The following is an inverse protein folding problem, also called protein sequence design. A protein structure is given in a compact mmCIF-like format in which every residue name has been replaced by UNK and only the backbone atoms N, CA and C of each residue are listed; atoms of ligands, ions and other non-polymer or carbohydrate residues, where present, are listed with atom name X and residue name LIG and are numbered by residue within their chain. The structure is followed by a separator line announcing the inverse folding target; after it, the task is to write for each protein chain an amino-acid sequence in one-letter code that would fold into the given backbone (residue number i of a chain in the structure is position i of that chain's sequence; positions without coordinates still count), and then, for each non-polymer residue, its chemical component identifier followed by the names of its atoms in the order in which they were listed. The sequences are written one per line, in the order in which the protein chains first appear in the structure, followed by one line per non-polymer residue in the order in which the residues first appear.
data_IF_254354922728
#
_entry.id   IF_254354922728
#
_cell.length_a   1.000
_cell.length_b   1.000
_cell.length_c   1.000
_cell.angle_alpha   90.00
_cell.angle_beta   90.00
_cell.angle_gamma   90.00
#
_symmetry.space_group_name_H-M   'P 1'
#
loop_
_entity.id
_entity.type
_entity.pdbx_description
1 polymer ?
#
# COMPACT_ATOMS: atom_id res chain seq x y z
N UNK A 1 18.47 22.45 31.23
CA UNK A 1 16.94 22.67 30.29
C UNK A 1 16.42 23.37 30.21
N UNK A 2 17.07 24.39 28.74
CA UNK A 2 16.51 25.26 28.24
C UNK A 2 14.74 24.74 27.79
N UNK A 3 13.87 25.67 28.41
CA UNK A 3 12.50 25.66 27.92
C UNK A 3 12.12 26.25 26.84
N UNK A 4 11.95 25.25 25.80
CA UNK A 4 11.33 26.32 24.44
C UNK A 4 10.50 27.10 24.08
N UNK A 5 10.95 28.09 23.59
CA UNK A 5 9.73 29.31 23.15
C UNK A 5 8.33 29.22 23.34
N UNK A 6 7.05 29.26 24.12
CA UNK A 6 5.63 28.81 24.11
C UNK A 6 5.10 29.09 22.56
N UNK A 7 5.85 29.78 21.90
CA UNK A 7 5.34 29.43 20.40
C UNK A 7 6.02 28.30 19.86
N UNK A 8 7.38 27.60 19.67
CA UNK A 8 7.42 26.46 19.57
C UNK A 8 6.86 25.05 19.80
N UNK A 9 6.46 25.47 20.97
CA UNK A 9 6.00 24.29 21.83
C UNK A 9 4.17 23.73 21.49
N UNK A 10 3.83 25.27 20.73
CA UNK A 10 2.43 25.20 20.23
C UNK A 10 2.41 24.85 18.53
N UNK A 11 3.58 25.29 17.92
CA UNK A 11 3.83 24.55 16.91
C UNK A 11 4.01 23.15 16.97
N UNK A 12 4.48 22.54 17.59
CA UNK A 12 4.79 20.60 17.82
C UNK A 12 3.59 20.27 18.14
N UNK A 13 2.87 20.79 18.81
CA UNK A 13 1.90 20.00 19.29
C UNK A 13 0.73 20.25 18.03
N UNK A 14 0.59 21.23 17.29
CA UNK A 14 -0.27 21.22 16.34
C UNK A 14 -0.11 20.30 14.76
N UNK A 15 1.55 20.14 15.08
CA UNK A 15 2.30 18.99 13.89
C UNK A 15 1.78 17.31 14.21
N UNK A 16 1.59 17.35 15.85
CA UNK A 16 1.14 16.14 16.12
C UNK A 16 0.03 15.54 16.24
N UNK A 17 -0.92 16.85 16.58
CA UNK A 17 -2.31 16.78 16.19
C UNK A 17 -2.78 16.21 14.82
N UNK A 18 -2.18 16.89 13.93
CA UNK A 18 -2.40 16.67 12.38
C UNK A 18 -1.66 15.38 11.91
N UNK A 19 -0.72 14.30 12.40
CA UNK A 19 0.08 13.60 12.46
C UNK A 19 -1.10 12.42 12.64
N UNK A 20 -1.56 12.80 13.66
CA UNK A 20 -2.31 11.48 14.47
C UNK A 20 -3.69 11.27 13.82
N UNK A 21 -4.37 13.04 13.40
CA UNK A 21 -5.62 12.57 13.12
C UNK A 21 -5.90 12.45 11.32
N UNK A 22 -4.83 12.13 10.67
CA UNK A 22 -4.65 11.53 9.82
C UNK A 22 -4.03 9.62 9.65
N UNK A 23 -3.24 9.96 10.60
CA UNK A 23 -3.02 8.89 10.63
C UNK A 23 -3.34 7.47 11.02
N UNK A 24 -4.38 7.92 12.20
CA UNK A 24 -5.18 6.77 12.82
C UNK A 24 -5.78 6.16 11.99
N UNK A 25 -7.33 7.26 11.44
CA UNK A 25 -7.73 6.55 10.50
C UNK A 25 -7.49 6.02 9.67
N UNK A 26 -6.14 6.48 9.01
CA UNK A 26 -5.62 5.80 7.82
C UNK A 26 -5.11 4.02 8.15
N UNK A 27 -4.42 4.18 9.30
CA UNK A 27 -4.14 2.91 10.05
C UNK A 27 -5.51 1.99 9.98
N UNK A 28 -6.85 2.47 10.39
CA UNK A 28 -7.80 1.61 10.51
C UNK A 28 -7.92 0.79 8.93
N UNK A 29 -7.88 2.13 7.90
CA UNK A 29 -8.41 1.27 7.13
C UNK A 29 -7.34 0.49 6.03
N UNK A 30 -6.10 0.60 6.40
CA UNK A 30 -4.88 -0.09 5.97
C UNK A 30 -5.38 -1.99 6.47
N UNK A 31 -5.85 -1.57 8.00
CA UNK A 31 -5.88 -3.28 8.40
C UNK A 31 -7.13 -3.95 8.24
N UNK A 32 -7.95 -3.09 7.71
CA UNK A 32 -9.71 -3.64 7.17
C UNK A 32 -9.03 -4.28 6.20
N UNK A 33 -8.47 -4.28 5.47
CA UNK A 33 -8.06 -4.95 4.05
C UNK A 33 -7.94 -6.40 3.85
N UNK A 34 -6.64 -6.98 5.68
CA UNK A 34 -6.10 -8.31 5.95
C UNK A 34 -7.39 -8.89 6.25
N UNK A 35 -7.72 -8.47 7.34
CA UNK A 35 -9.30 -8.98 7.72
C UNK A 35 -10.56 -9.12 7.38
N UNK A 36 -10.87 -8.63 6.07
CA UNK A 36 -11.67 -8.68 4.80
C UNK A 36 -11.43 -9.91 3.92
N UNK A 37 -9.86 -9.68 3.40
CA UNK A 37 -9.34 -11.50 2.88
C UNK A 37 -9.40 -12.41 3.66
N UNK A 38 -9.17 -12.71 5.30
CA UNK A 38 -9.27 -13.77 5.78
C UNK A 38 -10.91 -14.23 6.03
N UNK A 39 -12.09 -13.08 6.60
CA UNK A 39 -13.70 -13.57 6.16
C UNK A 39 -13.94 -14.25 4.61
N UNK A 40 -13.29 -13.80 4.17
CA UNK A 40 -13.57 -14.14 2.43
C UNK A 40 -13.32 -15.58 2.35
N UNK A 41 -11.68 -15.97 2.57
CA UNK A 41 -11.38 -16.70 2.70
C UNK A 41 -11.97 -18.15 3.69
N UNK A 42 -12.23 -17.46 4.77
CA UNK A 42 -13.05 -18.73 5.30
C UNK A 42 -14.44 -18.95 5.19
N UNK A 43 -14.74 -18.02 4.45
CA UNK A 43 -16.00 -18.41 3.47
C UNK A 43 -16.30 -19.62 2.54
N UNK A 44 -15.19 -19.34 1.09
CA UNK A 44 -15.14 -19.65 0.75
C UNK A 44 -14.34 -21.67 0.75
N UNK A 45 -13.53 -21.49 2.25
CA UNK A 45 -13.13 -22.72 2.68
C UNK A 45 -13.85 -23.65 3.04
N UNK A 46 -15.49 -23.30 3.99
CA UNK A 46 -16.01 -23.74 3.79
C UNK A 46 -16.78 -24.76 2.23
N UNK A 47 -16.62 -24.37 1.10
CA UNK A 47 -17.43 -24.98 0.01
C UNK A 47 -16.26 -26.16 -0.38
N UNK A 48 -14.76 -26.64 0.21
CA UNK A 48 -14.14 -27.37 -0.14
C UNK A 48 -13.07 -26.79 -0.42
N UNK A 49 -12.06 -27.94 -0.45
CA UNK A 49 -10.33 -28.07 -0.66
C UNK A 49 -10.21 -27.06 -2.08
N UNK A 50 -10.90 -27.38 -3.19
CA UNK A 50 -10.59 -27.30 -4.74
C UNK A 50 -11.36 -25.50 -4.82
N UNK A 51 -11.74 -25.68 -4.21
CA UNK A 51 -12.85 -24.02 -4.03
C UNK A 51 -11.80 -23.15 -3.66
N UNK A 52 -11.51 -23.19 -2.41
CA UNK A 52 -9.99 -22.46 -1.57
C UNK A 52 -8.99 -22.37 -2.23
N UNK A 53 -8.34 -23.69 -3.08
CA UNK A 53 -6.84 -23.57 -3.66
C UNK A 53 -7.22 -22.49 -4.55
N UNK A 54 -8.71 -22.51 -5.38
CA UNK A 54 -9.08 -21.88 -6.87
C UNK A 54 -8.89 -20.42 -6.20
N UNK A 55 -9.57 -20.28 -5.50
CA UNK A 55 -9.45 -18.47 -4.64
C UNK A 55 -8.16 -17.73 -4.53
N UNK A 56 -7.48 -19.16 -3.88
CA UNK A 56 -5.68 -18.43 -3.42
C UNK A 56 -5.19 -18.33 -4.98
N UNK A 57 -5.16 -19.25 -5.74
CA UNK A 57 -4.62 -18.97 -7.12
C UNK A 57 -5.14 -17.16 -7.91
N UNK A 58 -6.71 -17.24 -7.23
CA UNK A 58 -7.26 -16.31 -8.56
C UNK A 58 -6.69 -14.83 -7.63
N UNK A 59 -7.16 -14.99 -6.12
CA UNK A 59 -7.07 -13.63 -5.15
C UNK A 59 -4.58 -13.87 -5.07
N UNK A 60 -4.26 -14.26 -5.27
CA UNK A 60 -2.56 -14.32 -6.07
C UNK A 60 -2.48 -13.05 -7.13
N UNK A 61 -3.56 -13.64 -7.88
CA UNK A 61 -3.23 -12.45 -9.25
C UNK A 61 -3.62 -11.30 -9.21
N UNK A 62 -5.33 -11.27 -8.73
CA UNK A 62 -5.94 -9.74 -8.37
C UNK A 62 -5.39 -9.10 -7.68
N UNK A 63 -4.64 -9.50 -6.74
CA UNK A 63 -3.73 -8.60 -5.40
C UNK A 63 -2.73 -8.30 -5.84
N UNK A 64 -1.86 -8.92 -6.90
CA UNK A 64 -0.96 -8.16 -7.38
C UNK A 64 -0.94 -7.24 -8.79
N UNK A 65 -2.14 -7.43 -9.23
CA UNK A 65 -2.61 -6.59 -10.03
C UNK A 65 -3.00 -5.45 -9.77
N UNK A 66 -3.95 -5.46 -8.40
CA UNK A 66 -4.42 -4.38 -7.88
C UNK A 66 -3.02 -3.50 -7.55
N UNK A 67 -2.13 -4.24 -6.65
CA UNK A 67 -1.05 -3.78 -5.86
C UNK A 67 -0.05 -2.86 -6.80
N UNK A 68 -0.23 -3.41 -8.13
CA UNK A 68 1.11 -2.76 -8.94
C UNK A 68 0.40 -1.14 -9.09
N UNK A 69 -1.16 -0.38 -9.35
CA UNK A 69 -1.79 0.69 -9.34
C UNK A 69 -2.03 1.13 -8.22
N UNK A 70 -1.33 0.95 -6.87
CA UNK A 70 -1.19 1.89 -5.24
C UNK A 70 -0.83 2.80 -5.79
N UNK A 71 0.11 3.46 -6.92
CA UNK A 71 0.80 4.40 -6.95
C UNK A 71 -0.72 5.68 -7.76
N UNK A 72 -1.68 4.94 -8.34
CA UNK A 72 -2.95 5.85 -8.27
C UNK A 72 -2.76 6.58 -6.94
N UNK A 73 -3.05 6.19 -5.94
CA UNK A 73 -3.52 6.78 -4.64
C UNK A 73 -2.46 7.76 -4.17
N UNK A 74 -0.91 7.26 -4.47
CA UNK A 74 -0.13 7.90 -4.26
C UNK A 74 0.05 9.58 -5.33
N UNK A 75 0.14 9.40 -6.07
CA UNK A 75 0.31 10.85 -6.87
C UNK A 75 -0.87 11.51 -6.87
N UNK A 76 -2.28 10.90 -7.31
CA UNK A 76 -3.55 11.65 -6.39
C UNK A 76 -3.57 12.68 -5.42
N UNK A 77 -3.05 11.84 -3.94
CA UNK A 77 -2.69 12.52 -2.91
C UNK A 77 -2.06 13.88 -2.98
N UNK A 78 -0.76 13.48 -3.78
CA UNK A 78 0.52 14.84 -3.67
C UNK A 78 -0.40 15.62 -4.73
N UNK A 79 -0.91 15.29 -5.82
CA UNK A 79 -0.85 16.84 -6.81
C UNK A 79 -2.57 17.04 -6.33
N UNK A 80 -3.46 16.66 -5.71
CA UNK A 80 -4.35 17.28 -4.80
C UNK A 80 -3.87 18.06 -3.72
N UNK A 81 -3.07 17.97 -3.07
CA UNK A 81 -2.76 18.50 -1.61
C UNK A 81 -2.39 19.75 -2.05
N UNK A 82 -1.26 19.37 -3.04
CA UNK A 82 -0.51 20.82 -3.39
C UNK A 82 -1.73 21.93 -3.89
N UNK A 83 -2.54 21.74 -4.44
CA UNK A 83 -3.51 22.45 -5.28
C UNK A 83 -3.99 22.50 -4.04
N UNK A 84 -4.72 22.19 -3.14
CA UNK A 84 -5.47 22.68 -1.93
C UNK A 84 -4.20 23.46 -0.64
N UNK A 85 -3.15 23.31 -0.84
CA UNK A 85 -2.37 24.28 -0.05
C UNK A 85 -2.25 25.56 -1.09
N UNK A 86 -2.18 25.51 -2.09
CA UNK A 86 -2.57 27.07 -3.01
C UNK A 86 -3.30 27.69 -3.13
N UNK A 87 -4.86 26.81 -2.10
CA UNK A 87 -6.30 27.61 -2.03
C UNK A 87 -6.52 26.87 -3.35
N UNK A 88 -6.43 26.70 -4.45
CA UNK A 88 -7.03 26.25 -5.73
C UNK A 88 -7.78 24.70 -5.48
N UNK A 89 -8.79 25.18 -4.87
CA UNK A 89 -9.75 24.07 -4.54
C UNK A 89 -10.29 23.87 -5.91
N UNK A 90 -11.29 24.26 -6.59
CA UNK A 90 -11.84 23.72 -7.92
C UNK A 90 -10.39 23.18 -8.80
N UNK A 91 -9.62 23.56 -8.57
CA UNK A 91 -8.34 22.49 -9.70
C UNK A 91 -7.66 21.34 -8.91
N UNK A 92 -7.75 21.32 -7.77
CA UNK A 92 -7.70 20.36 -6.62
C UNK A 92 -8.71 18.76 -6.94
N UNK A 93 -10.10 19.68 -6.92
CA UNK A 93 -10.93 18.37 -7.77
C UNK A 93 -10.82 18.03 -8.94
N UNK A 94 -10.87 18.94 -9.92
CA UNK A 94 -10.23 18.98 -11.22
C UNK A 94 -9.26 17.44 -11.37
N UNK A 95 -8.20 17.70 -10.81
CA UNK A 95 -6.97 16.73 -10.81
C UNK A 95 -7.58 15.38 -10.39
N UNK A 96 -8.54 15.58 -9.01
CA UNK A 96 -9.06 14.24 -9.14
C UNK A 96 -9.79 13.20 -9.47
N UNK A 97 -10.30 13.97 -10.53
CA UNK A 97 -11.53 13.61 -11.79
C UNK A 97 -10.79 12.88 -12.65
N UNK A 98 -9.08 13.96 -13.24
CA UNK A 98 -8.60 13.34 -14.18
C UNK A 98 -7.82 12.45 -13.48
N UNK A 99 -7.16 11.96 -12.13
CA UNK A 99 -7.02 10.77 -11.71
C UNK A 99 -7.97 9.40 -11.51
N UNK A 100 -9.64 9.96 -11.57
CA UNK A 100 -10.17 8.75 -11.06
C UNK A 100 -10.75 8.28 -13.32
N UNK A 101 -10.60 9.21 -13.91
CA UNK A 101 -10.74 8.86 -15.43
C UNK A 101 -9.25 7.70 -15.86
N UNK A 102 -8.52 8.20 -15.54
CA UNK A 102 -7.31 7.32 -15.97
C UNK A 102 -7.56 6.27 -15.01
N UNK A 103 -7.83 6.03 -14.24
CA UNK A 103 -8.52 4.51 -12.87
C UNK A 103 -9.66 4.13 -13.61
N UNK A 104 -10.53 4.59 -14.45
CA UNK A 104 -11.28 3.64 -15.89
C UNK A 104 -11.05 3.61 -16.69
N UNK A 105 -9.98 3.98 -17.47
CA UNK A 105 -9.22 4.14 -18.86
C UNK A 105 -8.35 2.58 -18.31
N UNK A 106 -7.35 2.69 -17.02
CA UNK A 106 -6.33 1.22 -16.76
C UNK A 106 -7.37 0.33 -16.40
N UNK A 107 -8.04 0.46 -15.68
CA UNK A 107 -9.36 -0.67 -15.53
C UNK A 107 -9.79 -1.95 -16.40
N UNK A 108 -10.53 -0.39 -17.35
CA UNK A 108 -11.30 -1.15 -19.05
C UNK A 108 -9.70 -1.72 -19.54
N UNK A 109 -8.87 -1.55 -19.92
CA UNK A 109 -7.81 -2.45 -20.24
C UNK A 109 -7.01 -3.60 -19.61
N UNK A 110 -7.27 -3.33 -18.82
CA UNK A 110 -6.83 -4.13 -17.66
C UNK A 110 -8.18 -5.38 -17.81
N UNK A 111 -9.30 -5.64 -17.86
CA UNK A 111 -10.21 -6.15 -18.24
C UNK A 111 -10.29 -6.69 -19.72
N UNK A 112 -10.03 -5.85 -20.80
CA UNK A 112 -9.93 -6.28 -21.98
C UNK A 112 -8.82 -7.41 -22.02
N UNK A 113 -7.52 -7.13 -21.22
CA UNK A 113 -6.10 -7.83 -21.47
C UNK A 113 -6.75 -9.63 -20.53
N UNK A 114 -7.55 -9.50 -19.04
CA UNK A 114 -7.29 -10.46 -18.43
C UNK A 114 -8.33 -11.79 -18.36
N UNK A 115 -9.92 -11.11 -19.18
CA UNK A 115 -10.73 -11.94 -19.69
C UNK A 115 -9.89 -13.07 -20.90
N UNK A 116 -9.33 -12.69 -21.82
CA UNK A 116 -8.68 -13.57 -22.77
C UNK A 116 -7.89 -14.58 -21.91
N UNK A 117 -6.90 -13.84 -21.06
CA UNK A 117 -5.51 -14.23 -21.00
C UNK A 117 -5.96 -14.88 -19.44
N UNK A 118 -6.71 -15.37 -18.78
CA UNK A 118 -7.18 -15.83 -17.51
C UNK A 118 -6.98 -17.25 -17.88
N UNK A 119 -7.63 -17.95 -18.35
CA UNK A 119 -6.76 -19.32 -18.49
C UNK A 119 -5.39 -19.54 -18.08
N UNK A 120 -4.71 -19.58 -19.48
CA UNK A 120 -3.06 -19.10 -19.02
C UNK A 120 -2.72 -18.35 -17.81
N UNK A 121 -2.87 -17.40 -17.04
CA UNK A 121 -2.41 -16.62 -16.11
C UNK A 121 -2.39 -18.20 -14.97
N UNK A 122 -3.81 -18.58 -15.26
CA UNK A 122 -4.17 -19.77 -14.05
C UNK A 122 -3.05 -20.79 -13.90
N UNK A 123 -2.80 -21.65 -15.32
CA UNK A 123 -1.78 -22.37 -16.06
C UNK A 123 -0.49 -21.48 -15.16
N UNK A 124 0.04 -20.51 -15.60
CA UNK A 124 0.46 -19.98 -15.62
C UNK A 124 1.69 -20.10 -13.83
N UNK A 125 0.36 -19.84 -12.94
CA UNK A 125 0.45 -20.14 -11.56
C UNK A 125 0.21 -21.26 -10.71
N UNK A 126 0.41 -22.20 -11.49
CA UNK A 126 0.25 -23.92 -10.90
C UNK A 126 -0.59 -24.45 -10.52
N UNK A 127 -1.82 -23.94 -11.22
CA UNK A 127 -3.15 -24.16 -10.51
C UNK A 127 -3.23 -25.85 -10.96
N UNK A 128 -4.27 -26.99 -9.85
CA UNK A 128 -4.28 -28.24 -10.15
C UNK A 128 -5.19 -28.24 -10.92
N UNK A 129 -5.74 -29.59 -11.60
CA UNK A 129 -6.46 -29.22 -12.73
C UNK A 129 -7.69 -29.23 -11.82
N UNK A 130 -8.21 -29.75 -10.85
CA UNK A 130 -9.04 -29.35 -9.68
C UNK A 130 -9.25 -28.00 -8.90
N UNK A 131 -8.38 -27.67 -8.78
CA UNK A 131 -8.84 -26.28 -8.97
C UNK A 131 -9.16 -24.82 -10.36
N UNK A 132 -8.21 -25.07 -10.86
CA UNK A 132 -7.94 -24.57 -12.10
C UNK A 132 -9.67 -23.76 -12.39
N UNK A 133 -10.40 -24.44 -12.72
CA UNK A 133 -11.80 -24.09 -13.25
C UNK A 133 -11.92 -23.44 -12.06
N UNK A 134 -12.02 -23.67 -11.05
CA UNK A 134 -13.02 -22.46 -10.08
C UNK A 134 -11.72 -21.64 -10.11
N UNK A 135 -10.76 -21.50 -9.95
CA UNK A 135 -9.34 -20.04 -10.21
C UNK A 135 -10.12 -19.32 -11.85
N UNK A 136 -10.35 -19.64 -12.92
CA UNK A 136 -10.61 -19.21 -13.98
C UNK A 136 -11.98 -18.32 -14.05
N UNK A 137 -12.61 -19.26 -13.25
CA UNK A 137 -14.66 -18.64 -12.92
C UNK A 137 -14.19 -17.18 -11.71
N UNK A 138 -13.54 -17.47 -10.62
CA UNK A 138 -13.46 -16.44 -10.11
C UNK A 138 -12.58 -15.25 -10.70
N UNK A 139 -11.25 -15.56 -11.26
CA UNK A 139 -10.52 -14.61 -11.77
C UNK A 139 -11.06 -13.69 -12.78
N UNK A 140 -12.26 -14.43 -13.67
CA UNK A 140 -12.83 -13.88 -14.76
C UNK A 140 -14.25 -12.97 -14.24
N UNK A 141 -14.83 -13.49 -13.20
CA UNK A 141 -15.74 -12.64 -12.52
C UNK A 141 -15.41 -11.12 -11.59
N UNK A 142 -13.86 -11.67 -10.82
CA UNK A 142 -13.45 -10.62 -10.29
C UNK A 142 -13.08 -9.43 -10.64
N UNK A 143 -12.27 -9.62 -11.84
CA UNK A 143 -12.06 -8.69 -13.24
C UNK A 143 -12.98 -7.54 -13.58
N UNK A 144 -13.94 -7.90 -13.31
CA UNK A 144 -15.10 -7.20 -13.41
C UNK A 144 -15.20 -5.67 -12.23
N UNK A 145 -14.58 -5.99 -11.22
CA UNK A 145 -14.66 -5.18 -10.05
C UNK A 145 -12.97 -4.94 -9.86
N UNK A 146 -12.06 -4.91 -10.88
CA UNK A 146 -10.49 -4.09 -11.13
C UNK A 146 -11.28 -2.22 -11.24
N UNK A 147 -12.09 -1.87 -11.90
CA UNK A 147 -12.13 -0.59 -12.50
C UNK A 147 -12.35 -0.02 -10.99
N UNK A 148 -13.69 -0.36 -10.60
CA UNK A 148 -14.54 -0.05 -9.41
C UNK A 148 -12.89 -0.12 -8.32
N UNK A 149 -12.03 -0.94 -8.18
CA UNK A 149 -11.45 -0.97 -6.75
C UNK A 149 -10.23 0.30 -7.53
N UNK A 150 -9.68 1.01 -8.74
CA UNK A 150 -8.85 1.71 -9.41
C UNK A 150 -9.52 3.13 -8.97
N UNK A 151 -10.94 3.41 -9.42
CA UNK A 151 -11.70 4.07 -8.81
C UNK A 151 -11.47 4.71 -7.18
N UNK A 152 -11.44 3.66 -6.53
CA UNK A 152 -11.52 3.52 -4.87
C UNK A 152 -10.09 4.14 -4.65
N UNK A 153 -8.99 3.69 -5.47
CA UNK A 153 -7.38 3.78 -5.33
C UNK A 153 -7.24 5.42 -5.47
N UNK A 154 -8.03 5.59 -6.59
CA UNK A 154 -7.60 7.13 -6.69
C UNK A 154 -8.64 8.04 -6.04
N UNK A 155 -9.65 7.87 -5.79
CA UNK A 155 -10.81 8.50 -5.15
C UNK A 155 -10.12 9.14 -3.71
N UNK A 156 -9.59 8.03 -2.73
CA UNK A 156 -8.93 7.86 -1.77
C UNK A 156 -7.72 8.38 -1.47
N UNK A 157 -6.79 8.76 -2.56
CA UNK A 157 -5.98 9.50 -3.16
C UNK A 157 -6.84 10.93 -2.63
N UNK A 158 -7.44 11.60 -3.66
CA UNK A 158 -8.18 12.42 -3.80
C UNK A 158 -8.65 12.93 -2.09
N UNK A 159 -9.62 12.26 -2.08
CA UNK A 159 -9.81 12.23 0.08
C UNK A 159 -8.61 12.60 0.44
N UNK A 160 -7.38 11.93 1.09
CA UNK A 160 -6.54 12.18 1.37
C UNK A 160 -5.73 13.31 0.82
N UNK A 161 -5.73 13.63 -0.19
CA UNK A 161 -4.82 15.17 -0.43
C UNK A 161 -5.92 15.96 -0.12
N UNK A 162 -7.46 16.12 0.03
CA UNK A 162 -7.96 16.78 1.16
C UNK A 162 -7.92 17.09 2.54
N UNK A 163 -7.08 16.29 3.34
CA UNK A 163 -6.90 15.78 4.22
C UNK A 163 -8.35 15.38 4.95
N UNK A 164 -8.93 14.15 4.50
CA UNK A 164 -9.79 13.45 4.60
C UNK A 164 -9.50 12.42 4.93
N UNK A 165 -9.05 11.94 6.03
CA UNK A 165 -8.74 10.36 6.13
C UNK A 165 -9.79 9.27 6.62
N UNK A 166 -10.71 10.17 7.23
CA UNK A 166 -12.20 9.18 7.50
C UNK A 166 -12.76 8.81 6.98
N UNK A 167 -13.24 9.35 5.92
CA UNK A 167 -14.33 8.97 4.87
C UNK A 167 -13.79 7.71 4.10
N UNK A 168 -12.59 7.94 3.39
CA UNK A 168 -11.84 6.08 3.77
C UNK A 168 -11.52 5.51 4.54
N UNK A 169 -12.04 5.14 5.56
CA UNK A 169 -11.86 4.62 6.73
C UNK A 169 -13.70 4.17 6.86
N UNK A 170 -14.48 4.78 6.63
CA UNK A 170 -15.66 4.38 7.02
C UNK A 170 -16.23 3.56 5.59
N UNK A 171 -16.09 4.08 4.47
CA UNK A 171 -15.85 3.19 3.32
C UNK A 171 -15.43 2.12 3.26
N UNK A 172 -14.12 1.91 3.49
CA UNK A 172 -13.58 0.91 3.63
C UNK A 172 -14.20 -0.27 4.43
N UNK A 173 -14.55 0.27 5.89
CA UNK A 173 -15.29 -0.82 6.98
C UNK A 173 -16.91 -0.74 6.63
N UNK A 174 -17.06 0.04 5.92
CA UNK A 174 -19.18 -0.50 5.50
C UNK A 174 -19.19 -1.50 4.35
N UNK A 175 -17.70 -1.10 2.97
CA UNK A 175 -17.92 -1.69 1.74
C UNK A 175 -17.18 -3.28 2.01
N UNK A 176 -16.14 -3.72 3.37
CA UNK A 176 -15.94 -4.73 3.34
C UNK A 176 -16.94 -5.56 3.95
N UNK A 177 -17.94 -4.97 5.61
CA UNK A 177 -18.25 -5.88 6.11
C UNK A 177 -19.70 -5.99 4.65
N UNK A 178 -19.95 -5.01 3.82
CA UNK A 178 -21.12 -5.09 2.79
C UNK A 178 -20.60 -6.28 2.19
N UNK A 179 -19.69 -6.56 1.79
CA UNK A 179 -18.80 -7.92 1.14
C UNK A 179 -18.94 -9.54 1.83
N UNK A 180 -18.48 -8.91 2.80
CA UNK A 180 -18.56 -10.65 3.77
C UNK A 180 -20.29 -10.52 4.01
N UNK A 181 -21.34 -9.76 4.28
CA UNK A 181 -22.65 -10.08 4.16
C UNK A 181 -23.15 -10.42 2.45
N UNK A 182 -22.68 -10.27 1.93
CA UNK A 182 -23.26 -10.51 0.09
C UNK A 182 -22.79 -11.48 0.35
N UNK A 183 -21.01 -11.91 0.09
CA UNK A 183 -20.70 -13.29 -0.03
C UNK A 183 -21.12 -14.44 0.77
N UNK A 184 -21.36 -14.01 1.80
CA UNK A 184 -22.48 -15.20 2.46
C UNK A 184 -23.81 -15.41 2.25
N UNK A 185 -23.93 -14.42 1.23
CA UNK A 185 -25.90 -14.73 1.10
C UNK A 185 -25.55 -15.41 -0.33
N UNK A 186 -24.80 -14.71 -1.45
CA UNK A 186 -25.18 -15.34 -2.40
C UNK A 186 -24.37 -16.73 -2.10
N UNK A 187 -23.05 -17.71 -1.83
CA UNK A 187 -22.70 -18.65 -1.45
C UNK A 187 -23.61 -19.35 -1.33
N UNK A 188 -24.03 -19.13 -0.17
CA UNK A 188 -24.68 -20.53 0.39
C UNK A 188 -26.09 -20.32 0.81
N UNK A 189 -27.12 -18.72 0.84
CA UNK A 189 -28.08 -18.64 0.41
C UNK A 189 -28.28 -18.35 -0.98
N UNK A 190 -28.21 -18.05 -1.98
CA UNK A 190 -28.19 -18.42 -3.32
C UNK A 190 -27.65 -19.53 -4.43
N UNK A 191 -27.07 -20.51 -3.36
CA UNK A 191 -26.18 -21.46 -4.02
C UNK A 191 -24.79 -21.13 -5.14
N UNK A 192 -24.56 -19.98 -5.40
CA UNK A 192 -23.46 -19.80 -6.37
C UNK A 192 -22.11 -20.38 -6.15
N UNK A 193 -21.84 -20.77 -5.11
CA UNK A 193 -20.64 -21.57 -4.70
C UNK A 193 -19.73 -20.22 -4.90
N UNK A 194 -18.44 -20.91 -5.47
CA UNK A 194 -17.42 -19.73 -5.79
C UNK A 194 -17.69 -18.23 -6.86
N UNK A 195 -18.76 -18.41 -7.71
CA UNK A 195 -19.40 -17.29 -8.10
C UNK A 195 -19.97 -16.30 -7.24
N UNK A 196 -20.57 -16.78 -6.49
CA UNK A 196 -21.29 -16.10 -5.09
C UNK A 196 -20.40 -15.23 -4.56
N UNK A 197 -18.90 -15.43 -4.55
CA UNK A 197 -18.24 -14.93 -3.07
C UNK A 197 -17.89 -13.91 -4.51
N UNK A 198 -17.17 -14.20 -5.56
CA UNK A 198 -16.73 -13.60 -7.01
C UNK A 198 -18.00 -12.35 -7.09
N UNK A 199 -18.84 -12.54 -6.88
CA UNK A 199 -19.62 -11.36 -7.23
C UNK A 199 -20.28 -10.95 -6.33
N UNK A 200 -20.47 -11.12 -4.67
CA UNK A 200 -20.11 -10.12 -3.89
C UNK A 200 -19.30 -9.02 -3.67
N UNK A 201 -17.62 -9.83 -3.76
CA UNK A 201 -16.88 -8.80 -4.40
C UNK A 201 -17.13 -7.51 -5.57
N UNK A 202 -17.22 -7.85 -6.57
CA UNK A 202 -17.37 -6.94 -7.47
C UNK A 202 -18.56 -6.17 -6.86
N UNK A 203 -19.49 -6.59 -6.58
CA UNK A 203 -21.11 -5.30 -6.03
C UNK A 203 -20.22 -4.40 -4.98
N UNK A 204 -19.82 -5.01 -3.87
CA UNK A 204 -18.79 -4.26 -3.02
C UNK A 204 -18.03 -3.24 -3.36
N UNK A 205 -16.81 -3.69 -4.84
CA UNK A 205 -15.98 -2.87 -4.89
C UNK A 205 -16.86 -1.55 -5.88
N UNK A 206 -17.49 -2.19 -6.68
CA UNK A 206 -18.93 -0.88 -7.08
C UNK A 206 -19.52 -0.09 -6.37
N UNK A 207 -19.55 -0.85 -5.17
CA UNK A 207 -20.85 0.22 -3.95
C UNK A 207 -19.72 0.97 -3.42
N UNK A 208 -18.77 0.48 -3.13
CA UNK A 208 -17.57 1.59 -2.46
C UNK A 208 -17.34 2.71 -3.58
N UNK A 209 -17.43 2.47 -4.72
CA UNK A 209 -16.35 2.92 -6.27
C UNK A 209 -17.74 3.94 -5.88
N UNK A 210 -18.95 3.68 -5.78
CA UNK A 210 -20.36 4.49 -5.88
C UNK A 210 -19.94 5.97 -4.94
N UNK A 211 -20.25 5.32 -3.86
CA UNK A 211 -19.85 6.09 -2.83
C UNK A 211 -18.60 7.32 -2.89
N UNK A 212 -17.53 6.78 -3.26
CA UNK A 212 -16.20 7.84 -3.20
C UNK A 212 -16.27 9.09 -4.63
N UNK A 213 -17.41 8.44 -5.63
CA UNK A 213 -17.70 8.96 -6.84
C UNK A 213 -18.78 10.04 -6.30
N UNK A 214 -19.61 9.70 -5.36
CA UNK A 214 -20.89 10.22 -5.02
C UNK A 214 -20.30 11.54 -4.33
N UNK A 215 -19.14 11.19 -3.40
CA UNK A 215 -18.33 12.41 -2.71
C UNK A 215 -17.65 13.11 -3.77
N UNK A 216 -16.97 13.03 -4.36
CA UNK A 216 -16.48 13.58 -5.07
C UNK A 216 -16.99 14.53 -6.46
N UNK A 217 -18.07 14.31 -6.73
CA UNK A 217 -18.76 14.81 -7.89
C UNK A 217 -19.79 15.55 -6.90
N UNK A 218 -19.99 15.20 -6.21
CA UNK A 218 -21.32 16.69 -5.13
C UNK A 218 -19.80 17.48 -4.87
N UNK A 219 -18.62 17.38 -4.72
CA UNK A 219 -17.42 18.33 -4.56
C UNK A 219 -17.52 19.37 -5.83
N UNK A 220 -16.94 18.33 -7.13
CA UNK A 220 -17.10 19.16 -8.09
C UNK A 220 -18.35 19.81 -8.57
N UNK A 221 -19.66 19.65 -8.24
CA UNK A 221 -20.88 20.00 -8.37
C UNK A 221 -20.84 21.68 -8.01
N UNK A 222 -20.37 21.26 -6.40
CA UNK A 222 -20.51 22.71 -5.73
C UNK A 222 -19.36 23.67 -5.72
N UNK A 223 -18.15 23.42 -6.64
CA UNK A 223 -17.22 24.21 -6.92
C UNK A 223 -17.28 24.51 -8.57
N UNK A 224 -18.70 24.27 -8.94
CA UNK A 224 -18.07 24.55 -10.55
C UNK A 224 -17.40 23.67 -11.43
N UNK A 225 -17.08 22.50 -10.87
CA UNK A 225 -15.47 22.03 -11.90
C UNK A 225 -16.59 20.70 -12.72
N UNK A 226 -15.86 20.91 -14.51
CA UNK A 226 -16.03 19.95 -15.33
C UNK A 226 -15.76 18.66 -14.28
N UNK A 227 -16.98 17.97 -14.88
CA UNK A 227 -16.72 15.91 -14.76
C UNK A 227 -16.10 15.75 -16.14
N UNK A 228 -16.10 16.18 -17.52
CA UNK A 228 -15.53 15.42 -18.36
C UNK A 228 -14.32 15.04 -18.43
N UNK A 229 -13.99 14.15 -19.30
CA UNK A 229 -12.62 13.99 -19.43
C UNK A 229 -11.92 14.90 -20.27
N UNK A 230 -10.46 15.06 -19.56
CA UNK A 230 -9.46 15.90 -20.03
C UNK A 230 -8.35 14.97 -20.25
N UNK A 231 -8.24 14.87 -21.79
CA UNK A 231 -6.95 14.26 -21.97
C UNK A 231 -5.49 14.96 -21.52
N UNK A 232 -5.36 16.01 -21.71
CA UNK A 232 -4.02 16.79 -21.12
C UNK A 232 -4.27 16.39 -19.57
N UNK A 233 -4.89 16.68 -18.91
CA UNK A 233 -5.11 16.62 -17.85
C UNK A 233 -4.84 14.61 -16.84
N UNK A 234 -5.57 13.93 -17.84
CA UNK A 234 -5.02 12.36 -17.70
C UNK A 234 -4.02 11.88 -18.05
N UNK A 235 -3.29 12.47 -18.97
CA UNK A 235 -1.97 12.22 -19.78
C UNK A 235 -0.93 12.60 -18.62
N UNK A 236 -1.35 13.99 -17.66
CA UNK A 236 -0.68 14.79 -16.32
C UNK A 236 -0.21 13.59 -15.57
N UNK A 237 -1.25 13.30 -15.21
CA UNK A 237 -1.91 12.27 -14.25
C UNK A 237 -0.92 10.69 -14.31
N UNK A 238 -1.13 10.23 -15.62
CA UNK A 238 -0.01 9.23 -16.06
C UNK A 238 1.57 9.40 -15.39
N UNK A 239 2.12 10.45 -16.20
CA UNK A 239 3.33 10.79 -16.12
C UNK A 239 3.62 11.18 -15.24
N UNK A 240 2.68 12.12 -13.87
CA UNK A 240 3.76 11.87 -12.35
C UNK A 240 2.82 10.52 -11.32
N UNK A 241 2.13 9.76 -12.29
CA UNK A 241 2.07 8.70 -11.34
C UNK A 241 3.13 7.05 -12.40
N UNK A 242 3.80 7.53 -12.94
CA UNK A 242 4.66 6.55 -14.25
C UNK A 242 5.80 6.50 -13.14
N UNK A 243 6.85 7.41 -12.60
CA UNK A 243 7.95 6.92 -11.77
C UNK A 243 7.25 5.95 -10.13
N UNK A 244 6.03 6.50 -9.80
CA UNK A 244 5.92 5.65 -8.36
C UNK A 244 5.39 4.09 -8.78
N UNK A 245 5.00 4.37 -10.19
CA UNK A 245 4.55 2.36 -10.55
C UNK A 245 6.06 1.85 -10.80
N UNK A 246 6.92 2.54 -11.40
CA UNK A 246 8.79 1.90 -11.26
C UNK A 246 8.97 1.95 -9.38
N UNK A 247 8.94 2.74 -8.87
CA UNK A 247 9.36 2.62 -7.32
C UNK A 247 8.49 0.91 -7.17
N UNK A 248 7.26 0.93 -7.10
CA UNK A 248 6.63 -0.28 -6.61
C UNK A 248 6.89 -1.39 -7.31
N UNK A 249 6.67 -1.42 -8.58
CA UNK A 249 7.46 -2.63 -9.35
C UNK A 249 9.10 -2.88 -8.70
N UNK A 250 9.94 -2.30 -8.41
CA UNK A 250 11.28 -2.53 -7.92
C UNK A 250 11.07 -2.93 -6.68
N UNK A 251 10.17 -2.54 -5.54
CA UNK A 251 9.70 -2.98 -4.07
C UNK A 251 8.97 -4.03 -4.27
N UNK A 252 8.27 -4.94 -4.96
CA UNK A 252 7.55 -5.87 -5.67
C UNK A 252 9.03 -6.90 -5.85
N UNK A 253 10.14 -6.41 -6.57
CA UNK A 253 11.18 -7.52 -7.17
C UNK A 253 11.94 -7.91 -6.24
N UNK A 254 12.34 -7.17 -5.47
CA UNK A 254 12.74 -7.57 -4.01
C UNK A 254 12.41 -8.11 -3.35
N UNK A 255 10.69 -7.87 -3.23
CA UNK A 255 10.04 -9.37 -2.55
C UNK A 255 10.04 -10.96 -2.84
N UNK A 256 9.55 -10.55 -4.36
CA UNK A 256 9.80 -11.77 -5.06
C UNK A 256 11.24 -12.46 -4.95
N UNK A 257 12.40 -11.79 -5.17
CA UNK A 257 13.50 -12.43 -5.20
C UNK A 257 13.61 -12.64 -3.60
N UNK A 258 13.02 -12.60 -2.55
CA UNK A 258 13.84 -12.90 -1.48
C UNK A 258 12.92 -13.88 -0.94
N UNK A 259 11.53 -14.01 -1.36
CA UNK A 259 11.07 -15.56 -1.31
C UNK A 259 11.46 -16.96 -2.65
N UNK A 260 11.87 -16.39 -3.31
CA UNK A 260 12.63 -17.13 -4.16
C UNK A 260 13.79 -16.90 -3.89
N UNK A 261 14.37 -16.34 -3.33
CA UNK A 261 16.24 -17.33 -2.38
C UNK A 261 15.30 -18.13 -1.27
N UNK A 262 14.40 -17.64 -0.49
CA UNK A 262 14.16 -17.94 0.91
C UNK A 262 13.73 -19.81 0.12
N UNK A 263 12.73 -20.19 -1.09
CA UNK A 263 12.50 -21.30 -1.56
C UNK A 263 13.71 -22.30 -2.10
N UNK A 264 14.93 -21.63 -2.56
CA UNK A 264 16.05 -22.39 -2.75
C UNK A 264 16.77 -22.80 -1.30
N UNK A 265 16.22 -22.38 -0.13
CA UNK A 265 17.22 -22.53 1.30
C UNK A 265 16.61 -23.59 1.92
N UNK A 266 15.58 -23.75 1.14
CA UNK A 266 14.31 -25.00 1.80
C UNK A 266 12.99 -25.20 2.52
N UNK A 267 12.14 -26.00 2.93
CA UNK A 267 10.49 -25.87 3.39
C UNK A 267 11.04 -25.20 4.68
N UNK A 268 11.40 -25.83 5.37
CA UNK A 268 11.36 -24.93 6.70
C UNK A 268 11.86 -23.44 6.50
N UNK A 269 12.65 -23.17 6.24
CA UNK A 269 12.72 -21.74 5.47
C UNK A 269 12.05 -20.72 4.85
N UNK A 270 11.23 -21.43 3.50
CA UNK A 270 10.60 -20.58 3.26
C UNK A 270 9.37 -20.65 3.70
N UNK A 271 9.23 -21.83 4.99
CA UNK A 271 7.60 -21.86 5.63
C UNK A 271 7.78 -20.55 6.88
N UNK A 272 8.90 -20.40 7.74
CA UNK A 272 9.28 -19.49 8.47
C UNK A 272 9.32 -17.83 7.55
N UNK A 273 10.02 -17.53 6.26
CA UNK A 273 10.40 -16.57 5.72
C UNK A 273 8.58 -16.13 5.51
N UNK A 274 7.61 -16.60 4.99
CA UNK A 274 6.11 -16.33 4.81
C UNK A 274 5.51 -15.92 6.47
N UNK A 275 5.83 -16.57 7.19
CA UNK A 275 5.52 -16.02 8.78
C UNK A 275 5.99 -14.63 8.96
N UNK A 276 7.26 -14.08 8.70
CA UNK A 276 7.99 -13.19 9.04
C UNK A 276 7.23 -12.32 7.94
N UNK A 277 7.05 -12.57 6.36
CA UNK A 277 6.63 -11.89 5.84
C UNK A 277 5.27 -11.28 6.22
N UNK A 278 3.83 -12.00 6.25
CA UNK A 278 2.98 -11.54 7.36
C UNK A 278 2.96 -10.63 8.03
N UNK A 279 4.32 -10.88 9.22
CA UNK A 279 4.14 -10.17 10.25
C UNK A 279 4.61 -8.47 9.61
N UNK A 280 5.59 -8.38 8.83
CA UNK A 280 6.72 -7.46 8.29
C UNK A 280 5.30 -6.71 7.37
N UNK A 281 4.32 -6.99 6.51
CA UNK A 281 3.52 -6.82 6.10
C UNK A 281 2.63 -5.78 6.94
N UNK A 282 1.97 -6.39 8.33
CA UNK A 282 1.52 -5.66 9.47
C UNK A 282 1.52 -4.60 10.03
N UNK A 283 3.32 -5.00 9.82
CA UNK A 283 4.21 -3.44 10.72
C UNK A 283 4.31 -2.74 9.58
N UNK A 284 4.50 -2.67 8.32
CA UNK A 284 4.21 -1.88 7.26
C UNK A 284 3.31 -0.89 6.81
N UNK A 285 2.16 -1.79 7.47
CA UNK A 285 0.47 -0.94 7.59
C UNK A 285 0.61 0.35 8.53
N UNK A 286 1.44 0.01 9.88
CA UNK A 286 1.56 0.58 10.13
C UNK A 286 2.20 2.59 10.28
N UNK A 287 3.33 1.77 9.85
CA UNK A 287 4.58 2.75 9.06
C UNK A 287 3.78 3.56 7.98
N UNK A 288 3.09 2.75 7.13
CA UNK A 288 2.49 4.06 5.99
C UNK A 288 1.46 4.35 6.45
N UNK A 289 0.85 4.03 7.39
CA UNK A 289 -0.30 5.16 7.87
C UNK A 289 0.52 6.53 8.26
N UNK A 290 1.66 6.43 8.98
CA UNK A 290 2.24 7.84 9.38
C UNK A 290 2.75 8.50 7.86
N UNK A 291 3.34 7.86 6.96
CA UNK A 291 3.91 7.80 5.28
C UNK A 291 2.68 8.79 4.32
N UNK A 292 1.36 8.58 4.64
CA UNK A 292 0.32 8.66 4.15
C UNK A 292 -0.28 9.80 4.48
N UNK A 293 -0.20 9.90 6.09
CA UNK A 293 0.07 11.72 7.05
C UNK A 293 0.89 12.73 5.65
N UNK A 294 2.20 11.96 5.94
CA UNK A 294 3.17 13.05 5.25
C UNK A 294 2.87 13.43 3.64
N UNK A 295 2.60 12.50 3.11
CA UNK A 295 1.71 12.78 1.48
C UNK A 295 1.07 14.07 1.90
N UNK A 296 0.09 13.85 2.10
CA UNK A 296 -0.91 15.32 2.66
C UNK A 296 -0.60 16.21 3.18
N UNK A 297 0.03 16.33 4.17
CA UNK A 297 0.23 17.14 5.38
C UNK A 297 1.94 17.94 4.04
N UNK A 298 2.82 17.54 4.10
CA UNK A 298 3.69 17.97 2.93
C UNK A 298 3.21 18.60 1.55
N UNK A 299 2.69 17.52 0.80
CA UNK A 299 2.06 18.15 -0.24
C UNK A 299 1.22 19.42 0.24
N UNK A 300 0.07 19.89 0.74
CA UNK A 300 -0.27 20.93 1.32
C UNK A 300 0.78 21.94 1.92
N UNK A 301 1.49 22.17 2.47
CA UNK A 301 2.32 23.39 2.86
C UNK A 301 3.11 23.62 1.77
N UNK A 302 3.65 22.78 0.78
CA UNK A 302 4.68 22.84 -0.63
C UNK A 302 3.89 23.96 -0.98
N UNK A 303 2.43 23.19 -1.38
CA UNK A 303 1.22 24.10 -2.28
C UNK A 303 1.23 25.54 -1.71
N UNK A 304 1.19 26.13 -0.15
CA UNK A 304 1.03 26.89 0.26
C UNK A 304 2.25 28.15 0.08
N UNK A 305 2.86 27.36 -0.50
CA UNK A 305 4.15 27.99 -0.60
C UNK A 305 5.05 28.01 0.70
N UNK A 306 5.24 27.21 1.56
CA UNK A 306 5.16 27.76 3.60
C UNK A 306 6.58 26.41 2.90
N UNK A 307 7.85 26.76 2.87
CA UNK A 307 8.85 25.50 2.68
C UNK A 307 9.45 25.54 4.37
N UNK A 308 9.09 26.35 5.43
CA UNK A 308 9.63 25.97 6.80
C UNK A 308 9.35 25.01 7.28
N UNK A 309 7.72 25.69 7.03
CA UNK A 309 6.80 24.42 7.97
C UNK A 309 6.74 23.44 7.23
N UNK A 310 6.88 22.91 5.77
CA UNK A 310 6.91 21.72 5.46
C UNK A 310 8.22 21.26 6.02
N UNK A 311 9.81 21.89 6.10
CA UNK A 311 10.87 21.24 6.35
C UNK A 311 10.54 21.14 8.20
N UNK A 312 9.69 22.12 8.80
CA UNK A 312 9.70 21.33 10.62
C UNK A 312 8.40 20.01 10.85
N UNK A 313 7.16 20.21 9.41
CA UNK A 313 6.94 18.85 9.87
C UNK A 313 7.27 17.78 9.30
N UNK A 314 8.52 17.89 7.85
CA UNK A 314 9.10 16.31 7.96
C UNK A 314 10.22 16.36 8.78
N UNK A 315 10.88 17.00 9.97
CA UNK A 315 12.02 16.82 10.90
C UNK A 315 10.86 16.06 12.09
N UNK A 316 9.59 16.30 12.52
CA UNK A 316 8.54 15.87 13.08
C UNK A 316 7.98 14.71 12.82
N UNK A 317 7.86 14.64 11.71
CA UNK A 317 7.52 13.11 11.26
C UNK A 317 8.48 12.03 11.41
N UNK A 318 9.81 12.65 11.15
CA UNK A 318 10.77 11.29 11.51
C UNK A 318 11.07 11.42 12.56
N UNK A 319 10.92 12.26 13.69
CA UNK A 319 10.96 11.50 14.89
C UNK A 319 9.46 10.68 15.46
N UNK A 320 8.18 10.99 14.97
CA UNK A 320 7.27 9.91 14.99
C UNK A 320 7.74 8.83 14.72
N UNK A 321 8.51 8.54 13.32
CA UNK A 321 8.83 7.27 12.59
C UNK A 321 10.02 6.43 13.43
N UNK A 322 10.51 7.11 14.12
CA UNK A 322 11.58 7.16 15.09
C UNK A 322 11.03 6.15 15.95
N UNK A 323 10.39 6.94 16.81
CA UNK A 323 9.93 6.02 17.81
C UNK A 323 8.37 5.34 17.75
N UNK A 324 7.64 5.31 16.56
CA UNK A 324 6.81 4.51 16.07
C UNK A 324 7.63 3.00 15.59
N UNK A 325 8.81 3.23 14.66
CA UNK A 325 9.93 2.14 14.81
C UNK A 325 10.40 0.97 15.70
N UNK A 326 10.93 1.96 16.60
CA UNK A 326 11.59 1.62 17.96
C UNK A 326 10.00 0.59 18.72
N UNK A 327 8.82 1.17 18.84
CA UNK A 327 7.65 0.67 19.75
C UNK A 327 7.36 -0.66 18.86
N UNK A 328 7.23 -0.62 17.69
CA UNK A 328 7.40 -1.69 17.12
C UNK A 328 7.96 -3.30 17.07
N UNK A 329 9.44 -2.48 16.94
CA UNK A 329 10.47 -3.17 17.41
C UNK A 329 10.72 -4.18 18.19
N UNK A 330 10.12 -3.16 19.49
CA UNK A 330 9.97 -3.68 20.77
C UNK A 330 8.60 -4.49 20.92
N UNK A 331 7.14 -4.41 20.37
CA UNK A 331 6.41 -5.29 20.22
C UNK A 331 6.88 -6.31 19.80
N UNK A 332 7.24 -6.54 18.66
CA UNK A 332 7.94 -7.82 18.08
C UNK A 332 8.39 -8.63 19.09
N UNK A 333 9.38 -8.10 19.51
CA UNK A 333 10.87 -8.51 21.18
C UNK A 333 9.74 -9.15 21.90
N UNK A 334 8.58 -8.51 22.14
CA UNK A 334 7.82 -9.05 23.47
C UNK A 334 6.61 -10.35 23.15
N UNK A 335 6.51 -9.92 21.86
CA UNK A 335 4.97 -10.74 20.97
C UNK A 335 5.41 -12.11 20.91
N UNK A 336 6.70 -12.51 20.64
CA UNK A 336 7.15 -13.70 20.28
C UNK A 336 7.03 -14.76 20.89
N UNK A 337 6.61 -14.84 22.48
CA UNK A 337 5.95 -15.75 23.17
C UNK A 337 4.53 -16.55 22.32
N UNK A 338 4.00 -15.78 22.23
CA UNK A 338 2.69 -15.60 21.95
C UNK A 338 2.76 -15.98 20.34
N UNK A 339 3.22 -15.38 19.66
CA UNK A 339 3.01 -14.97 18.11
C UNK A 339 3.63 -16.61 17.80
N UNK A 340 4.66 -16.80 18.10
CA UNK A 340 5.45 -18.08 17.44
C UNK A 340 4.01 -19.21 17.77
N UNK A 341 3.96 -19.65 18.62
CA UNK A 341 3.20 -20.75 18.82
C UNK A 341 2.11 -21.10 17.98
N UNK A 342 1.32 -19.44 17.63
CA UNK A 342 0.01 -19.19 16.83
C UNK A 342 0.15 -19.52 15.44
N UNK A 343 1.50 -19.47 14.93
CA UNK A 343 1.48 -20.07 13.63
C UNK A 343 2.65 -21.26 13.09
N UNK A 344 3.00 -21.78 14.07
CA UNK A 344 3.46 -23.00 13.94
C UNK A 344 3.82 -23.71 15.34
N UNK A 345 3.74 -25.32 15.40
CA UNK A 345 3.72 -26.36 16.43
C UNK A 345 5.62 -26.79 15.83
N UNK A 346 5.75 -26.32 14.99
CA UNK A 346 7.01 -27.15 13.98
C UNK A 346 8.50 -26.56 14.94
N UNK A 347 9.19 -27.68 15.45
CA UNK A 347 10.76 -26.62 16.69
C UNK A 347 11.30 -26.56 15.09
N UNK A 348 11.68 -27.18 14.02
CA UNK A 348 12.93 -26.54 12.72
C UNK A 348 11.95 -25.22 12.46
N UNK A 349 11.11 -24.88 12.22
CA UNK A 349 9.98 -23.47 11.76
C UNK A 349 10.84 -22.46 13.14
N UNK A 350 10.28 -23.26 14.19
CA UNK A 350 10.22 -22.11 15.59
C UNK A 350 12.05 -21.36 15.64
N UNK A 351 12.76 -22.60 15.40
CA UNK A 351 14.43 -22.24 15.45
C UNK A 351 14.82 -21.38 14.85
N UNK A 352 14.29 -21.41 13.65
CA UNK A 352 14.94 -20.43 12.42
C UNK A 352 14.30 -19.36 12.58
N UNK A 353 12.55 -18.89 12.80
CA UNK A 353 11.99 -17.81 12.93
C UNK A 353 12.79 -17.25 13.97
N UNK A 354 13.35 -17.86 15.28
CA UNK A 354 13.40 -16.77 16.21
C UNK A 354 15.35 -15.76 15.88
N UNK A 355 15.99 -16.03 15.27
CA UNK A 355 16.97 -14.83 14.99
C UNK A 355 16.37 -13.86 14.19
N UNK A 356 15.57 -14.67 13.04
CA UNK A 356 14.91 -13.48 12.39
C UNK A 356 13.93 -12.43 12.46
N UNK A 357 13.41 -12.96 13.69
CA UNK A 357 12.34 -11.58 14.14
C UNK A 357 13.55 -10.87 14.90
N UNK A 358 14.44 -11.08 15.66
CA UNK A 358 15.31 -10.03 16.04
C UNK A 358 15.88 -9.04 15.12
N UNK A 359 15.81 -9.76 13.73
CA UNK A 359 16.59 -8.57 12.77
C UNK A 359 15.64 -7.78 12.16
N UNK A 360 14.82 -8.46 12.38
CA UNK A 360 12.88 -7.40 12.03
C UNK A 360 12.63 -6.82 12.89
N UNK A 361 12.87 -7.30 14.19
CA UNK A 361 12.53 -6.31 15.50
C UNK A 361 14.05 -4.83 15.13
N UNK A 362 15.33 -5.10 15.38
CA UNK A 362 16.25 -4.74 15.01
C UNK A 362 16.16 -3.22 13.88
N UNK A 363 15.16 -3.87 12.69
CA UNK A 363 15.22 -3.06 11.21
C UNK A 363 14.42 -2.08 11.66
N UNK A 364 13.30 -2.17 12.42
CA UNK A 364 12.06 -1.39 12.44
C UNK A 364 12.34 0.42 12.60
N UNK A 365 13.38 0.88 13.53
CA UNK A 365 13.69 2.11 13.88
C UNK A 365 14.23 2.96 12.33
N UNK A 366 15.15 2.23 11.11
CA UNK A 366 15.17 2.15 10.15
C UNK A 366 14.20 2.00 9.66
N UNK A 367 12.75 1.35 9.45
CA UNK A 367 11.91 1.30 8.58
C UNK A 367 10.95 2.32 9.11
N UNK A 368 10.89 2.87 10.10
CA UNK A 368 9.98 3.64 10.35
C UNK A 368 10.53 4.96 10.05
N UNK A 369 11.52 5.24 9.88
CA UNK A 369 12.77 6.92 9.31
C UNK A 369 12.12 6.54 7.73
N UNK A 370 12.62 5.14 7.05
CA UNK A 370 12.23 5.15 5.35
C UNK A 370 10.79 5.53 5.10
N UNK A 371 9.71 4.78 5.77
CA UNK A 371 8.92 4.89 5.31
C UNK A 371 7.73 6.42 5.39
N UNK A 372 8.57 7.05 6.35
CA UNK A 372 8.33 8.95 6.78
C UNK A 372 8.78 9.26 5.70
N UNK A 373 10.13 9.69 5.06
CA UNK A 373 10.80 10.24 4.46
C UNK A 373 10.32 9.92 2.83
N UNK A 374 9.83 8.62 3.03
CA UNK A 374 8.97 7.98 1.10
C UNK A 374 7.74 8.58 1.05
N UNK A 375 7.18 8.80 2.62
CA UNK A 375 5.77 9.64 2.18
C UNK A 375 6.04 11.23 1.80
N UNK A 376 6.86 11.74 2.77
CA UNK A 376 7.50 12.91 2.70
C UNK A 376 7.98 12.94 1.42
N UNK A 377 8.78 12.65 0.45
CA UNK A 377 8.79 12.53 -0.96
C UNK A 377 8.02 12.45 -2.01
N UNK A 378 7.37 11.48 -1.67
CA UNK A 378 5.85 11.48 -2.12
C UNK A 378 4.98 12.33 -2.33
N UNK A 379 4.85 12.88 -1.18
CA UNK A 379 3.89 14.22 -0.73
C UNK A 379 4.46 15.93 -1.66
N UNK A 380 6.14 15.65 -1.43
CA UNK A 380 6.60 16.79 -2.76
C UNK A 380 6.72 16.63 -3.77
N UNK A 381 6.20 15.04 -4.40
CA UNK A 381 5.98 15.07 -5.71
C UNK A 381 7.31 15.03 -6.54
N UNK A 382 8.45 14.13 -5.85
CA UNK A 382 9.88 13.73 -6.22
C UNK A 382 10.18 12.48 -6.92
N UNK A 383 8.63 12.27 -7.64
CA UNK A 383 8.63 10.84 -8.00
C UNK A 383 9.36 10.02 -8.32
N UNK A 384 10.53 10.86 -9.62
CA UNK A 384 11.48 10.63 -10.60
C UNK A 384 12.88 10.09 -9.45
N UNK A 385 13.04 10.45 -7.94
CA UNK A 385 13.94 10.30 -7.48
C UNK A 385 13.88 8.97 -6.73
N UNK A 386 12.66 8.96 -6.21
CA UNK A 386 12.01 7.98 -5.81
C UNK A 386 11.94 6.62 -6.27
N UNK A 387 11.90 6.48 -7.69
CA UNK A 387 11.71 5.46 -8.76
C UNK A 387 14.02 5.28 -9.06
N UNK A 388 14.21 5.85 -9.28
CA UNK A 388 16.04 5.90 -9.47
C UNK A 388 16.95 5.08 -7.82
N UNK A 389 16.38 5.99 -6.97
CA UNK A 389 16.72 5.60 -5.68
C UNK A 389 16.28 3.95 -5.59
N UNK A 390 15.06 3.65 -5.70
CA UNK A 390 14.73 2.13 -5.50
C UNK A 390 15.07 1.18 -6.61
N UNK A 391 15.48 1.84 -7.75
CA UNK A 391 16.00 1.05 -8.75
C UNK A 391 17.75 0.34 -8.52
N UNK A 392 18.22 1.66 -8.00
CA UNK A 392 19.69 1.57 -6.93
C UNK A 392 19.69 0.50 -6.17
N UNK A 393 18.12 0.53 -5.06
CA UNK A 393 18.27 -0.39 -3.97
C UNK A 393 18.06 -1.65 -4.50
N UNK A 394 17.17 -1.98 -5.79
CA UNK A 394 17.06 -3.52 -6.27
C UNK A 394 18.18 -3.43 -6.79
N UNK A 395 18.86 -3.17 -7.50
CA UNK A 395 20.55 -3.27 -8.17
C UNK A 395 21.16 -4.23 -7.25
N UNK A 396 21.24 -3.24 -6.00
CA UNK A 396 22.16 -3.68 -4.83
C UNK A 396 22.21 -4.79 -4.06
N UNK A 397 20.49 -4.60 -3.85
CA UNK A 397 20.15 -6.50 -3.34
C UNK A 397 20.03 -7.35 -4.00
N UNK A 398 19.39 -7.05 -5.16
CA UNK A 398 19.33 -8.74 -6.08
C UNK A 398 20.48 -9.47 -5.90
N UNK A 399 21.26 -9.03 -6.32
CA UNK A 399 22.94 -9.74 -6.23
C UNK A 399 23.59 -9.95 -4.80
N UNK A 400 22.90 -9.78 -3.65
CA UNK A 400 23.35 -9.83 -2.81
C UNK A 400 22.70 -10.93 -2.26
N UNK A 401 21.31 -11.07 -2.23
CA UNK A 401 20.45 -12.05 -1.86
C UNK A 401 20.62 -12.75 -2.63
N UNK A 402 20.57 -13.46 -4.08
CA UNK A 402 20.67 -14.23 -4.35
C UNK A 402 22.41 -15.19 -4.56
N UNK A 403 22.92 -14.74 -3.85
CA UNK A 403 24.59 -15.30 -3.28
C UNK A 403 24.35 -15.68 -1.89
N UNK A 404 23.43 -15.32 -1.41
CA UNK A 404 22.79 -15.88 0.33
C UNK A 404 22.88 -17.28 0.50
N UNK A 405 22.39 -18.47 -0.48
CA UNK A 405 22.43 -19.92 -0.70
C UNK A 405 23.64 -20.42 -1.13
N UNK A 406 24.66 -19.61 -1.62
CA UNK A 406 25.81 -20.02 -1.98
C UNK A 406 27.24 -19.80 -1.25
N UNK A 407 26.29 -19.07 0.33
CA UNK A 407 27.18 -18.49 1.02
C UNK A 407 27.12 -19.48 2.41
N UNK A 408 25.68 -20.82 2.61
CA UNK A 408 25.19 -21.04 3.13
C UNK A 408 24.51 -20.47 4.53
N UNK A 409 24.09 -19.38 4.00
CA UNK A 409 23.84 -18.06 4.98
C UNK A 409 22.61 -18.71 5.63
N UNK A 410 21.48 -19.16 5.07
CA UNK A 410 20.24 -19.38 6.07
C UNK A 410 19.44 -18.21 5.56
N UNK A 411 18.29 -18.28 6.27
CA UNK A 411 16.96 -17.38 6.29
C UNK A 411 17.31 -16.07 6.66
N UNK A 412 18.15 -16.68 7.94
CA UNK A 412 18.22 -14.97 9.07
C UNK A 412 19.83 -14.43 8.17
N UNK A 413 20.64 -14.71 7.55
CA UNK A 413 21.03 -14.19 6.29
C UNK A 413 20.74 -13.48 5.22
N UNK A 414 19.41 -14.12 4.56
CA UNK A 414 18.30 -13.38 3.62
C UNK A 414 17.65 -12.04 4.43
N UNK A 415 17.37 -11.74 5.48
CA UNK A 415 17.06 -10.69 6.49
C UNK A 415 17.66 -9.75 6.79
N UNK A 416 18.92 -10.37 6.85
CA UNK A 416 19.57 -9.34 7.04
C UNK A 416 20.26 -8.57 5.91
N UNK A 417 20.11 -9.26 4.16
CA UNK A 417 20.28 -8.59 2.84
C UNK A 417 18.59 -7.68 2.74
N UNK A 418 17.67 -8.09 3.95
CA UNK A 418 16.27 -7.17 3.65
C UNK A 418 16.74 -6.07 4.65
N UNK A 419 17.43 -6.26 5.86
CA UNK A 419 18.12 -5.22 6.32
C UNK A 419 18.80 -4.11 5.91
N UNK A 420 20.11 -4.52 5.00
CA UNK A 420 20.44 -3.98 4.03
C UNK A 420 19.75 -3.03 2.88
N UNK A 421 18.99 -3.87 2.01
CA UNK A 421 17.88 -3.11 1.57
C UNK A 421 17.58 -1.73 2.12
N UNK A 422 16.66 -1.97 3.50
CA UNK A 422 15.92 -0.39 4.12
C UNK A 422 17.22 0.59 4.54
N UNK A 423 18.54 -0.37 4.97
CA UNK A 423 19.14 0.60 5.24
C UNK A 423 20.25 1.36 3.88
N UNK A 424 19.79 0.98 2.70
CA UNK A 424 19.98 2.12 1.33
C UNK A 424 19.27 2.61 1.04
N UNK A 425 17.78 2.17 1.19
CA UNK A 425 16.27 3.31 1.24
C UNK A 425 16.76 4.48 2.41
N UNK A 426 17.07 4.31 3.67
CA UNK A 426 17.42 5.05 4.06
C UNK A 426 19.07 6.08 3.93
N UNK A 427 19.64 5.68 3.27
CA UNK A 427 21.30 6.52 3.00
C UNK A 427 19.90 7.83 1.95
N UNK A 428 19.99 6.49 1.02
CA UNK A 428 19.11 7.69 -0.57
C UNK A 428 18.15 8.28 0.29
N UNK A 429 17.20 7.91 0.81
CA UNK A 429 16.39 9.01 1.14
C UNK A 429 16.32 10.16 2.01
N UNK A 430 17.35 9.75 3.41
CA UNK A 430 18.03 11.11 3.96
C UNK A 430 18.85 12.13 3.19
N UNK A 431 19.57 11.42 2.12
CA UNK A 431 20.83 12.50 1.55
C UNK A 431 19.83 13.42 0.71
N UNK A 432 18.74 12.69 -0.09
CA UNK A 432 17.41 13.77 -0.38
C UNK A 432 17.05 14.91 0.36
N UNK A 433 16.37 14.16 1.62
CA UNK A 433 15.77 15.01 2.21
C UNK A 433 16.70 16.05 2.63
N UNK A 434 18.14 15.67 3.29
CA UNK A 434 19.20 16.82 3.95
C UNK A 434 19.06 18.11 2.16
N UNK A 435 19.11 17.66 1.14
CA UNK A 435 19.80 18.18 0.27
C UNK A 435 18.93 19.36 -0.14
N UNK A 436 17.86 19.61 0.60
CA UNK A 436 16.53 20.51 0.56
C UNK A 436 16.07 20.33 -1.01
N UNK A 437 16.59 19.82 -2.10
CA UNK A 437 16.19 19.50 -3.33
C UNK A 437 14.73 19.11 -3.66
N UNK A 438 13.85 18.73 -2.62
CA UNK A 438 13.07 18.21 -2.54
C UNK A 438 11.73 19.25 -2.03
N UNK A 439 11.96 20.24 -1.59
CA UNK A 439 11.17 21.57 -1.20
C UNK A 439 10.99 22.73 -2.26
N UNK A 440 10.35 21.80 -3.26
CA UNK A 440 9.85 22.69 -4.34
C UNK A 440 8.28 23.16 -4.09
N UNK A 441 8.06 24.48 -4.03
CA UNK A 441 6.44 25.37 -3.23
C UNK A 441 6.28 25.23 -5.09
N UNK A 442 4.80 25.75 -4.76
CA UNK A 442 3.73 26.19 -5.72
C UNK A 442 2.37 24.72 -6.28
N UNK A 443 1.54 25.16 -6.71
CA UNK A 443 0.07 24.45 -7.03
C UNK A 443 0.57 23.16 -7.79
N UNK A 444 1.97 22.98 -8.37
CA UNK A 444 2.01 21.99 -9.59
C UNK A 444 3.88 21.70 -8.93
N UNK A 445 4.39 20.71 -9.32
CA UNK A 445 5.90 20.89 -9.23
C UNK A 445 6.07 20.72 -10.76
N UNK A 446 7.26 21.62 -11.26
CA UNK A 446 7.68 21.64 -12.41
C UNK A 446 8.86 20.79 -12.56
#
# INVERSE_FOLDING_TARGET
MTQAPASARSTVRRHDREIVALAVPAFGALVAEPLFVMVDSAIVGHLGTPQLAGLGVAAALLTTAVNIFVFLAYATTAAVARRVGAGDLPGAIRQGMDGIWLALLLGAAIIAAALPTAPGLVDLFGASDTAAPYAITYLRLSTLGIPAMLVVLAATGVLRGLQDTRTPLYVAVGGFTANAVLNAGLVYGAGLGIAGSAWGTVIAQWAMAAVYLAVVVRGARRHGTSLRPDAAGIRACAHAGAPLLVRTLSLRAVMLIATAVAARLGDTDVAAHQIVLTLWTLLAFALDAIAIAGQAIIGRYLGAEDAEGARAACRRMVQWGIVAGIVLGLLVIASRPLFIPLFTTDPGVRDTLLPVLLVTAAVQPVSGVVFVLDGVLMGAGDGPYLAGAMIVTLAVFAPVALLVPAWGGGLTALWWTMALMMSLRLVTLWLRARSGRWVVTGATRA
#
